data_IF_393209989474
#
_entry.id   IF_393209989474
#
_cell.length_a   1.000
_cell.length_b   1.000
_cell.length_c   1.000
_cell.angle_alpha   90.00
_cell.angle_beta   90.00
_cell.angle_gamma   90.00
#
_symmetry.space_group_name_H-M   'P 1'
#
loop_
_entity.id
_entity.type
_entity.pdbx_description
1 polymer ?
#
# COMPACT_ATOMS: atom_id res chain seq x y z
N UNK A 1 3.16 -4.32 7.77
CA UNK A 1 3.05 -3.06 7.22
C UNK A 1 3.90 -1.99 7.36
N UNK A 2 4.67 -1.69 6.61
CA UNK A 2 5.51 -0.42 7.06
C UNK A 2 5.49 0.71 6.03
N UNK A 3 5.76 2.14 6.38
CA UNK A 3 6.02 2.89 5.48
C UNK A 3 7.28 2.87 4.71
N UNK A 4 6.88 2.26 2.97
CA UNK A 4 7.79 2.73 2.28
C UNK A 4 8.19 4.16 1.53
N UNK A 5 9.21 4.19 0.91
CA UNK A 5 9.29 5.14 -0.30
C UNK A 5 9.54 4.62 -1.76
N UNK A 6 8.86 5.02 -2.69
CA UNK A 6 9.29 4.44 -4.23
C UNK A 6 10.19 5.13 -4.57
N UNK A 7 11.62 4.54 -4.15
CA UNK A 7 12.76 5.46 -5.03
C UNK A 7 13.02 5.37 -6.73
N UNK A 8 12.26 4.32 -7.19
CA UNK A 8 12.75 4.20 -8.91
C UNK A 8 11.24 3.63 -9.28
N UNK A 9 10.86 4.40 -10.43
CA UNK A 9 9.44 3.41 -11.38
C UNK A 9 9.80 3.02 -12.76
N UNK A 10 10.06 1.77 -13.39
CA UNK A 10 10.30 1.75 -14.61
C UNK A 10 8.79 0.41 -15.19
N UNK A 11 9.25 0.77 -16.72
CA UNK A 11 7.68 -0.03 -16.96
C UNK A 11 8.13 -1.42 -17.00
N UNK A 12 7.15 -1.98 -16.61
CA UNK A 12 7.27 -3.84 -17.31
C UNK A 12 7.44 -4.14 -17.97
N UNK A 13 8.84 -5.10 -18.80
CA UNK A 13 9.17 -5.21 -20.12
C UNK A 13 7.96 -6.05 -21.07
N UNK A 14 7.36 -6.82 -20.47
CA UNK A 14 6.24 -7.62 -21.26
C UNK A 14 4.99 -7.69 -20.09
N UNK A 15 4.51 -6.07 -19.47
CA UNK A 15 3.45 -6.19 -19.18
C UNK A 15 2.69 -4.54 -19.33
N UNK A 16 2.12 -4.01 -20.35
CA UNK A 16 1.70 -2.90 -20.07
C UNK A 16 1.65 -1.70 -18.99
N UNK A 17 0.33 -2.52 -18.43
CA UNK A 17 -0.01 -2.34 -17.36
C UNK A 17 0.59 -2.45 -15.71
N UNK A 18 1.88 -2.85 -15.81
CA UNK A 18 2.41 -2.93 -14.66
C UNK A 18 4.01 -1.83 -14.49
N UNK A 19 4.58 -1.59 -13.76
CA UNK A 19 5.00 -1.34 -13.38
C UNK A 19 6.26 -1.80 -12.15
N UNK A 20 7.51 -1.99 -12.52
CA UNK A 20 8.78 -2.42 -11.43
C UNK A 20 9.30 -1.58 -10.59
N UNK A 21 9.02 -1.08 -9.39
CA UNK A 21 9.26 -0.01 -8.59
C UNK A 21 10.03 -0.80 -7.42
N UNK A 22 11.26 -0.13 -7.25
CA UNK A 22 11.88 0.01 -6.15
C UNK A 22 11.59 0.84 -4.64
N UNK A 23 11.43 0.20 -4.19
CA UNK A 23 10.84 0.70 -2.81
C UNK A 23 11.50 0.60 -1.47
N UNK A 24 12.43 1.56 -1.16
CA UNK A 24 12.83 1.55 0.56
C UNK A 24 11.84 1.74 1.49
N UNK A 25 12.55 0.58 2.44
CA UNK A 25 11.53 -0.02 3.74
C UNK A 25 12.12 -0.32 4.76
N UNK A 26 13.29 0.59 5.00
CA UNK A 26 13.68 0.45 6.49
C UNK A 26 15.47 1.17 5.67
N UNK A 27 15.91 2.57 6.79
CA UNK A 27 16.61 3.07 6.55
C UNK A 27 18.02 2.51 7.12
N UNK A 28 18.83 2.79 5.52
CA UNK A 28 20.17 2.37 5.23
C UNK A 28 20.14 0.76 4.87
N UNK A 29 19.05 0.07 4.61
CA UNK A 29 19.07 -0.92 3.52
C UNK A 29 18.52 -0.69 2.28
N UNK A 30 18.76 -1.49 1.32
CA UNK A 30 18.72 -1.73 -0.31
C UNK A 30 17.24 -1.62 -0.41
N UNK A 31 16.76 -0.52 -1.66
CA UNK A 31 15.49 -1.00 -2.02
C UNK A 31 14.86 -2.22 -2.60
N UNK A 32 13.85 -2.65 -2.10
CA UNK A 32 13.44 -4.19 -2.59
C UNK A 32 12.64 -4.08 -3.99
N UNK A 33 12.55 -4.74 -5.15
CA UNK A 33 11.46 -4.53 -6.36
C UNK A 33 10.56 -5.48 -5.61
N UNK A 34 9.34 -4.86 -5.93
CA UNK A 34 7.73 -4.54 -6.00
C UNK A 34 7.23 -4.48 -7.53
N UNK A 35 6.91 -5.68 -7.62
CA UNK A 35 6.01 -5.08 -9.21
C UNK A 35 3.87 -4.54 -8.36
N UNK A 36 4.17 -3.41 -8.86
CA UNK A 36 2.54 -2.48 -8.57
C UNK A 36 1.68 -2.25 -10.25
N UNK A 37 0.94 -2.85 -10.35
CA UNK A 37 -0.13 -2.18 -11.44
C UNK A 37 -1.43 -1.08 -11.27
N UNK A 38 -0.88 0.14 -10.25
CA UNK A 38 -1.92 0.86 -9.82
C UNK A 38 -1.64 2.45 -10.96
N UNK A 39 -2.68 2.80 -10.98
CA UNK A 39 -2.22 3.98 -12.30
C UNK A 39 -1.39 5.14 -11.46
N UNK A 40 -2.02 5.57 -10.17
CA UNK A 40 -1.14 6.38 -10.03
C UNK A 40 0.21 6.29 -8.79
N UNK A 41 0.74 4.86 -9.78
CA UNK A 41 2.43 4.87 -8.59
C UNK A 41 3.26 5.69 -9.24
N UNK A 42 4.21 6.49 -8.48
CA UNK A 42 5.24 7.06 -9.04
C UNK A 42 6.47 7.01 -8.47
N UNK A 43 7.77 7.89 -8.79
CA UNK A 43 8.70 7.90 -8.20
C UNK A 43 8.57 8.98 -7.16
N UNK A 44 8.83 8.85 -5.62
CA UNK A 44 9.23 9.95 -4.44
C UNK A 44 7.72 9.70 -3.88
N UNK A 45 7.13 8.94 -4.33
CA UNK A 45 5.56 8.26 -3.28
C UNK A 45 6.17 7.78 -1.58
N UNK A 46 5.63 7.92 -0.57
CA UNK A 46 5.26 7.17 0.71
C UNK A 46 4.29 6.39 0.65
N UNK A 47 4.58 5.07 0.76
CA UNK A 47 3.23 3.88 0.27
C UNK A 47 3.48 3.42 1.41
N UNK A 48 1.81 2.52 1.98
CA UNK A 48 2.10 1.40 2.95
C UNK A 48 2.60 0.35 2.01
N UNK A 49 3.25 -1.07 2.65
CA UNK A 49 4.45 -1.69 2.46
C UNK A 49 3.99 -2.73 2.76
N UNK A 50 2.82 -4.04 2.64
CA UNK A 50 3.09 -5.23 2.85
C UNK A 50 4.14 -5.73 2.47
N UNK A 51 5.29 -5.98 3.55
CA UNK A 51 6.56 -7.04 2.83
C UNK A 51 6.41 -8.48 2.76
N UNK A 52 7.45 -8.90 2.41
CA UNK A 52 7.32 -10.71 2.07
C UNK A 52 7.01 -11.10 3.83
N UNK A 53 5.96 -12.22 3.72
CA UNK A 53 5.39 -12.85 5.41
C UNK A 53 4.27 -12.02 6.63
N UNK A 54 4.02 -11.02 5.69
CA UNK A 54 3.05 -9.94 6.23
C UNK A 54 1.72 -10.76 5.97
N UNK A 55 0.84 -10.73 6.82
CA UNK A 55 -0.62 -11.33 7.01
C UNK A 55 -1.60 -10.35 6.72
N UNK A 56 -2.29 -9.92 5.36
CA UNK A 56 -3.34 -8.39 5.15
C UNK A 56 -4.50 -9.52 5.76
N UNK A 57 -5.43 -8.85 5.75
CA UNK A 57 -7.13 -9.17 6.41
C UNK A 57 -7.50 -8.75 5.20
N UNK A 58 -8.65 -9.39 4.13
CA UNK A 58 -9.19 -8.78 3.13
C UNK A 58 -11.20 -8.78 3.59
N UNK A 59 -11.55 -8.31 3.25
CA UNK A 59 -13.45 -8.50 3.21
C UNK A 59 -13.29 -8.79 1.78
N UNK A 60 -13.83 -10.50 1.54
CA UNK A 60 -14.15 -10.53 0.29
C UNK A 60 -15.29 -11.31 0.13
N UNK A 61 -16.51 -11.63 -0.95
CA UNK A 61 -17.74 -12.21 -1.17
C UNK A 61 -17.78 -13.64 0.00
N UNK A 62 -18.57 -14.41 0.16
CA UNK A 62 -18.93 -15.12 1.25
C UNK A 62 -18.85 -15.97 0.06
N UNK A 63 -18.02 -17.06 -0.18
CA UNK A 63 -18.31 -18.64 -1.24
C UNK A 63 -19.81 -19.26 -1.10
N UNK A 64 -19.61 -19.36 0.35
CA UNK A 64 -21.10 -19.99 0.46
C UNK A 64 -22.70 -19.35 0.56
N UNK A 65 -22.27 -18.19 0.15
CA UNK A 65 -23.74 -17.06 0.83
C UNK A 65 -23.92 -16.43 -0.52
N UNK A 66 -24.41 -17.07 -1.43
CA UNK A 66 -25.26 -16.36 -2.95
C UNK A 66 -25.67 -14.73 -2.46
N UNK A 67 -25.98 -14.51 -0.99
CA UNK A 67 -26.63 -12.85 -0.52
C UNK A 67 -25.45 -11.87 -0.66
N UNK A 68 -24.35 -12.27 -0.88
CA UNK A 68 -23.51 -11.18 -1.24
C UNK A 68 -22.59 -11.05 0.38
N UNK A 69 -22.91 -12.15 1.38
CA UNK A 69 -22.19 -11.23 2.82
C UNK A 69 -20.72 -11.17 2.47
N UNK A 70 -20.19 -10.61 3.30
CA UNK A 70 -18.47 -10.22 3.12
C UNK A 70 -17.88 -11.43 4.35
N UNK A 71 -16.62 -12.00 4.21
CA UNK A 71 -15.85 -13.06 5.32
C UNK A 71 -14.68 -12.18 5.15
N UNK A 72 -13.85 -12.37 6.38
CA UNK A 72 -12.55 -12.35 6.70
C UNK A 72 -11.52 -13.44 5.60
N UNK A 73 -10.50 -12.99 4.95
CA UNK A 73 -9.41 -13.70 4.19
C UNK A 73 -8.52 -12.95 4.58
N UNK A 74 -7.21 -14.06 5.64
CA UNK A 74 -6.13 -13.89 5.64
C UNK A 74 -5.39 -14.19 4.80
N UNK A 75 -4.74 -13.26 3.86
CA UNK A 75 -3.49 -13.57 2.89
C UNK A 75 -2.05 -13.56 3.33
N UNK A 76 -1.25 -14.30 3.39
CA UNK A 76 0.33 -14.33 3.49
C UNK A 76 0.60 -13.25 1.98
N UNK A 77 1.58 -12.40 2.68
CA UNK A 77 2.58 -11.99 1.10
C UNK A 77 3.63 -12.70 0.99
N UNK A 78 3.86 -12.93 -0.09
CA UNK A 78 4.95 -14.32 -0.24
C UNK A 78 5.47 -13.45 -1.94
N UNK A 79 6.98 -14.00 -1.90
CA UNK A 79 7.25 -13.71 -3.09
C UNK A 79 7.27 -14.37 -4.25
N UNK A 80 6.32 -13.61 -5.10
CA UNK A 80 5.75 -14.01 -6.68
C UNK A 80 6.88 -13.53 -7.93
N UNK A 81 6.50 -14.54 -9.02
CA UNK A 81 7.13 -13.57 -9.81
C UNK A 81 5.67 -13.35 -10.99
N UNK A 82 5.88 -12.34 -11.48
CA UNK A 82 4.95 -11.64 -11.94
C UNK A 82 5.67 -11.20 -13.93
N UNK A 83 5.44 -12.43 -14.62
CA UNK A 83 5.60 -12.32 -15.78
C UNK A 83 6.75 -11.87 -16.46
N UNK A 84 8.20 -12.67 -15.79
CA UNK A 84 9.15 -13.07 -15.65
C UNK A 84 10.26 -12.00 -14.53
N UNK A 85 9.57 -10.59 -14.12
CA UNK A 85 9.40 -10.40 -13.13
C UNK A 85 9.64 -10.40 -11.38
N UNK A 86 10.14 -10.39 -10.38
CA UNK A 86 10.36 -10.96 -9.16
C UNK A 86 9.52 -10.02 -8.44
N UNK A 87 8.33 -10.10 -7.45
CA UNK A 87 7.87 -8.96 -6.76
C UNK A 87 8.04 -9.64 -5.04
N UNK A 88 9.10 -8.56 -4.22
CA UNK A 88 9.25 -8.78 -2.92
C UNK A 88 8.47 -8.54 -1.89
N UNK A 89 6.73 -7.92 -2.28
CA UNK A 89 6.19 -7.12 -1.60
C UNK A 89 4.40 -6.90 -2.16
N UNK A 90 4.02 -5.81 -1.56
CA UNK A 90 3.05 -5.51 -2.33
C UNK A 90 2.61 -3.94 -1.58
N UNK A 91 2.50 -3.51 -2.63
CA UNK A 91 2.08 -1.75 -2.25
C UNK A 91 0.45 -1.60 -2.42
N UNK A 92 -0.08 -0.81 -1.22
CA UNK A 92 -1.53 -1.11 -0.96
C UNK A 92 -2.10 -0.14 -1.00
N UNK A 93 -3.29 -0.39 -1.51
CA UNK A 93 -4.77 0.35 -1.52
C UNK A 93 -4.80 0.86 0.01
N UNK A 94 -5.60 1.84 0.26
CA UNK A 94 -6.65 1.57 1.33
C UNK A 94 -7.66 0.56 1.77
N UNK A 95 -8.27 -0.13 1.06
CA UNK A 95 -8.98 -1.30 1.08
C UNK A 95 -8.25 -2.33 1.49
N UNK A 96 -6.71 -2.43 0.60
CA UNK A 96 -6.02 -3.85 1.13
C UNK A 96 -5.53 -3.83 2.36
N UNK A 97 -5.67 -2.37 3.36
CA UNK A 97 -5.18 -2.40 4.79
C UNK A 97 -6.27 -1.69 5.67
N UNK A 98 -7.19 -2.07 5.17
CA UNK A 98 -8.15 -1.33 5.81
C UNK A 98 -8.72 0.15 6.77
N UNK A 99 -8.37 0.76 6.19
CA UNK A 99 -7.84 2.11 6.32
C UNK A 99 -9.51 2.81 5.52
N UNK A 100 -10.43 2.38 4.37
CA UNK A 100 -10.81 3.42 3.86
C UNK A 100 -11.72 2.04 2.60
N UNK A 101 -12.42 2.66 1.63
CA UNK A 101 -12.90 2.10 1.11
C UNK A 101 -12.56 2.16 -0.88
N UNK A 102 -11.00 3.01 -0.83
CA UNK A 102 -10.68 3.47 -1.80
C UNK A 102 -9.87 1.82 -2.54
N UNK A 103 -10.37 1.73 -3.74
CA UNK A 103 -9.16 0.34 -4.40
C UNK A 103 -8.92 0.92 -6.15
N UNK A 104 -9.19 2.37 -6.09
CA UNK A 104 -8.66 2.96 -7.69
C UNK A 104 -7.37 3.18 -7.41
N UNK A 105 -6.23 2.47 -6.66
CA UNK A 105 -4.97 3.29 -6.62
C UNK A 105 -4.06 2.54 -5.64
N UNK A 106 -3.14 2.78 -5.43
CA UNK A 106 -1.96 2.93 -4.39
C UNK A 106 -2.79 3.98 -2.83
N UNK A 107 -2.75 3.57 -1.69
CA UNK A 107 -2.22 4.89 -0.76
C UNK A 107 -1.30 5.83 -0.83
N UNK A 108 -0.82 6.74 -0.62
CA UNK A 108 -0.64 7.95 -0.75
C UNK A 108 -0.33 8.42 0.78
N UNK A 109 0.71 8.98 1.15
CA UNK A 109 1.20 9.36 2.53
C UNK A 109 1.65 10.20 2.28
N UNK A 110 2.03 11.06 4.01
CA UNK A 110 2.48 12.19 3.72
C UNK A 110 3.60 11.76 3.60
N UNK A 111 4.57 13.09 2.42
CA UNK A 111 5.82 13.14 2.49
C UNK A 111 6.90 13.26 3.65
N UNK A 112 6.25 14.00 4.82
CA UNK A 112 6.81 14.06 5.91
C UNK A 112 7.06 12.17 6.85
N UNK A 113 6.63 11.47 5.86
CA UNK A 113 6.04 9.70 7.02
C UNK A 113 7.63 9.51 6.76
N UNK A 114 7.88 8.73 8.00
CA UNK A 114 9.61 7.98 8.12
C UNK A 114 8.83 6.73 7.43
N UNK A 115 10.52 6.41 6.63
CA UNK A 115 10.28 5.24 6.19
C UNK A 115 10.95 4.00 7.13
N UNK A 116 10.27 3.05 7.06
CA UNK A 116 10.09 1.81 8.03
C UNK A 116 9.30 2.07 9.09
N UNK A 117 9.14 2.84 9.28
CA UNK A 117 7.93 2.94 10.37
C UNK A 117 6.47 2.12 9.92
N UNK A 118 6.36 1.20 11.45
CA UNK A 118 5.17 0.11 11.26
C UNK A 118 4.00 1.19 10.67
N UNK A 119 3.26 0.73 9.92
CA UNK A 119 1.85 1.43 9.11
C UNK A 119 1.25 1.84 10.85
N UNK A 120 0.81 0.89 11.54
CA UNK A 120 -0.02 1.02 12.92
C UNK A 120 0.48 2.19 13.72
N UNK A 121 2.01 2.17 13.48
CA UNK A 121 2.53 3.41 14.23
C UNK A 121 2.20 4.80 13.59
N UNK A 122 2.39 4.88 12.50
CA UNK A 122 1.99 5.95 11.73
C UNK A 122 0.63 6.25 11.47
N UNK A 123 -0.35 5.76 11.56
CA UNK A 123 -2.02 5.60 12.32
C UNK A 123 -2.02 6.55 13.27
N UNK A 124 -1.80 6.01 14.67
CA UNK A 124 -1.67 6.38 15.43
C UNK A 124 -0.93 7.77 15.88
N UNK A 125 0.01 8.15 14.42
CA UNK A 125 0.15 9.60 15.00
C UNK A 125 -0.49 10.23 14.25
N UNK A 126 -0.98 10.19 12.98
CA UNK A 126 -2.00 11.01 12.84
C UNK A 126 -3.23 11.09 13.39
N UNK A 127 -3.70 10.59 14.07
CA UNK A 127 -4.65 10.63 15.30
C UNK A 127 -4.65 11.78 16.21
N UNK A 128 -3.16 11.88 16.80
CA UNK A 128 -2.90 12.84 17.45
C UNK A 128 -2.85 14.00 17.21
N UNK A 129 -2.54 14.26 15.79
CA UNK A 129 -2.87 15.83 15.45
C UNK A 129 -4.38 16.25 15.62
N UNK A 130 -4.54 16.96 15.84
CA UNK A 130 -5.47 18.22 16.36
C UNK A 130 -6.30 18.57 14.85
N UNK A 131 -7.43 18.13 14.89
CA UNK A 131 -8.66 18.76 13.65
C UNK A 131 -8.72 19.79 13.90
N UNK A 132 -7.75 20.83 13.46
CA UNK A 132 -8.39 22.09 12.50
C UNK A 132 -9.66 22.03 11.96
N UNK A 133 -10.64 21.93 12.59
CA UNK A 133 -11.80 22.54 12.16
C UNK A 133 -11.89 24.06 11.36
N UNK A 134 -11.81 24.24 10.24
CA UNK A 134 -12.14 25.62 9.66
C UNK A 134 -13.11 25.83 9.72
N UNK A 135 -14.15 26.53 10.44
CA UNK A 135 -15.04 27.18 10.29
C UNK A 135 -14.72 28.54 9.76
N UNK A 136 -15.18 28.37 8.68
CA UNK A 136 -15.73 29.42 7.56
C UNK A 136 -16.95 30.02 8.11
N UNK A 137 -16.87 31.04 8.66
CA UNK A 137 -17.86 32.18 8.84
C UNK A 137 -18.19 32.93 7.94
N UNK A 138 -19.25 33.11 7.12
CA UNK A 138 -19.59 34.04 6.50
C UNK A 138 -20.03 34.72 6.82
N UNK A 139 -19.86 36.26 7.35
CA UNK A 139 -20.44 36.87 7.63
C UNK A 139 -22.08 37.48 6.64
#
# INVERSE_FOLDING_TARGET
>A
VVVGHIVKVTSHPQAERLNICDVAIAVGADPVQIICGAPNVREGMKVPVATVGTKLTFRVPNPEDAGGALVDKVVKIKRSKLRGEVSNGMICSEEEIGVGDDSSGIMELSSASVVGTPFAEYLAELEKLPVIQNQLHHD
#
